data_IF_834019140697
#
_entry.id   IF_834019140697
#
_cell.length_a   1.000
_cell.length_b   1.000
_cell.length_c   1.000
_cell.angle_alpha   90.00
_cell.angle_beta   90.00
_cell.angle_gamma   90.00
#
_symmetry.space_group_name_H-M   'P 1'
#
loop_
_entity.id
_entity.type
_entity.pdbx_description
1 polymer ?
#
# COMPACT_ATOMS: atom_id res chain seq x y z
N UNK A 1 2.61 12.79 -17.86
CA UNK A 1 1.04 11.88 -18.39
C UNK A 1 1.22 11.04 -19.79
N UNK A 2 0.71 10.22 -19.76
CA UNK A 2 1.36 9.46 -20.78
C UNK A 2 -0.05 9.38 -22.09
N UNK A 3 -0.96 8.42 -21.36
CA UNK A 3 -2.53 8.59 -21.87
C UNK A 3 -3.29 9.48 -20.69
N UNK A 4 -3.56 10.24 -19.16
CA UNK A 4 -4.31 9.97 -18.63
C UNK A 4 -5.25 9.05 -18.22
N UNK A 5 -5.33 8.54 -18.45
CA UNK A 5 -5.72 7.18 -17.93
C UNK A 5 -5.69 6.53 -16.78
N UNK A 6 -6.14 6.69 -15.51
CA UNK A 6 -6.34 5.82 -14.31
C UNK A 6 -6.03 4.36 -14.28
N UNK A 7 -5.11 3.68 -13.95
CA UNK A 7 -5.34 1.96 -13.47
C UNK A 7 -6.92 1.90 -13.30
N UNK A 8 -7.28 0.87 -14.18
CA UNK A 8 -8.49 0.39 -13.73
C UNK A 8 -8.59 -0.55 -11.69
N UNK A 9 -9.65 -0.03 -11.51
CA UNK A 9 -10.03 -0.33 -10.10
C UNK A 9 -9.58 -1.85 -9.31
N UNK A 10 -10.12 -2.58 -10.48
CA UNK A 10 -9.48 -3.92 -9.78
C UNK A 10 -7.91 -4.23 -9.72
N UNK A 11 -7.10 -3.05 -10.61
CA UNK A 11 -6.06 -3.47 -10.49
C UNK A 11 -5.11 -2.80 -8.99
N UNK A 12 -5.78 -1.81 -8.87
CA UNK A 12 -5.52 -1.38 -7.68
C UNK A 12 -5.86 -2.35 -6.47
N UNK A 13 -6.89 -2.89 -6.20
CA UNK A 13 -7.35 -4.27 -5.07
C UNK A 13 -6.06 -5.60 -5.61
N UNK A 14 -6.27 -5.86 -6.72
CA UNK A 14 -5.12 -6.64 -6.69
C UNK A 14 -3.61 -6.51 -5.74
N UNK A 15 -3.20 -5.24 -6.43
CA UNK A 15 -1.79 -4.95 -5.28
C UNK A 15 -2.19 -4.81 -4.12
N UNK A 16 -2.80 -3.91 -3.70
CA UNK A 16 -3.42 -4.10 -2.03
C UNK A 16 -3.59 -5.27 -1.56
N UNK A 17 -4.43 -6.38 -1.81
CA UNK A 17 -4.78 -7.47 -1.74
C UNK A 17 -3.03 -8.23 -1.54
N UNK A 18 -2.58 -8.18 -2.68
CA UNK A 18 -1.02 -8.49 -2.10
C UNK A 18 -0.53 -8.09 -1.02
N UNK A 19 -0.45 -7.17 -0.55
CA UNK A 19 0.41 -6.13 0.10
C UNK A 19 -0.18 -6.31 1.73
N UNK A 20 -1.65 -6.87 2.06
CA UNK A 20 -2.47 -7.40 2.96
C UNK A 20 -2.20 -8.63 3.23
N UNK A 21 -1.99 -9.67 2.22
CA UNK A 21 -1.23 -11.15 2.52
C UNK A 21 0.01 -11.14 2.93
N UNK A 22 0.69 -10.22 2.19
CA UNK A 22 2.01 -10.21 2.99
C UNK A 22 2.32 -9.85 4.29
N UNK A 23 2.00 -8.50 4.62
CA UNK A 23 1.70 -8.00 5.99
C UNK A 23 1.20 -9.35 7.24
N UNK A 24 0.03 -10.21 6.61
CA UNK A 24 0.00 -11.06 7.51
C UNK A 24 0.44 -12.22 7.44
N UNK A 25 1.11 -12.73 6.68
CA UNK A 25 2.55 -14.06 6.38
C UNK A 25 3.46 -12.94 7.46
N UNK A 26 3.95 -12.47 6.85
CA UNK A 26 5.65 -11.82 7.99
C UNK A 26 4.85 -11.46 8.93
N UNK A 27 3.67 -11.11 9.21
CA UNK A 27 3.59 -10.97 10.89
C UNK A 27 3.35 -12.24 11.58
N UNK A 28 2.81 -13.19 10.45
CA UNK A 28 2.77 -14.86 11.36
C UNK A 28 4.42 -15.55 11.38
N UNK A 29 5.64 -15.03 10.88
CA UNK A 29 6.74 -15.50 10.26
C UNK A 29 7.47 -14.81 11.55
N UNK A 30 7.16 -14.08 12.23
CA UNK A 30 7.70 -12.74 13.57
C UNK A 30 8.61 -12.23 12.17
N UNK A 31 8.65 -11.69 11.04
CA UNK A 31 9.26 -10.68 10.55
C UNK A 31 8.92 -9.49 10.26
N UNK A 32 7.83 -9.47 10.48
CA UNK A 32 7.33 -8.30 10.93
C UNK A 32 6.83 -7.84 11.98
N UNK A 33 6.69 -6.95 12.69
CA UNK A 33 6.32 -6.47 14.48
C UNK A 33 5.11 -6.36 14.22
N UNK A 34 4.23 -7.41 14.92
CA UNK A 34 2.57 -7.28 14.83
C UNK A 34 1.47 -6.09 15.06
N UNK A 35 1.98 -5.11 15.67
CA UNK A 35 1.51 -3.33 15.45
C UNK A 35 1.74 -3.08 13.92
N UNK A 36 2.80 -2.87 13.41
CA UNK A 36 2.97 -2.94 12.03
C UNK A 36 2.40 -3.18 11.04
N UNK A 37 1.90 -4.44 11.12
CA UNK A 37 1.25 -5.42 10.51
C UNK A 37 0.02 -5.15 10.82
N UNK A 38 -0.62 -5.08 11.95
CA UNK A 38 -2.06 -4.79 11.98
C UNK A 38 -2.36 -3.24 11.69
N UNK A 39 -2.02 -2.44 11.49
CA UNK A 39 -2.03 -0.74 10.63
C UNK A 39 -1.94 -1.43 9.62
N UNK A 40 -0.76 -2.10 8.74
CA UNK A 40 -0.74 -2.32 7.35
C UNK A 40 -2.34 -3.20 6.86
N UNK A 41 -2.12 -4.05 7.48
CA UNK A 41 -3.62 -4.88 6.91
C UNK A 41 -4.96 -4.10 7.17
N UNK A 42 -5.06 -2.93 8.51
CA UNK A 42 -6.44 -2.38 8.45
C UNK A 42 -6.42 -1.46 6.99
N UNK A 43 -5.40 -0.59 6.88
CA UNK A 43 -4.90 0.60 5.60
C UNK A 43 -5.31 -0.53 4.59
N UNK A 44 -5.02 -1.61 4.09
CA UNK A 44 -5.35 -2.39 3.12
C UNK A 44 -6.96 -2.38 2.85
N UNK A 45 -7.58 -2.85 4.10
CA UNK A 45 -9.06 -3.33 4.71
C UNK A 45 -9.40 -2.13 4.17
N UNK A 46 -9.17 -0.87 4.19
CA UNK A 46 -9.59 0.60 4.09
C UNK A 46 -9.95 0.54 2.75
N UNK A 47 -8.93 0.38 1.81
CA UNK A 47 -8.41 1.23 0.56
C UNK A 47 -9.41 -0.29 -0.14
N UNK A 48 -9.10 -1.33 0.52
CA UNK A 48 -10.43 -2.46 -0.40
C UNK A 48 -11.75 -2.48 0.06
N UNK A 49 -12.12 -1.61 0.82
CA UNK A 49 -13.74 -1.13 1.13
C UNK A 49 -14.04 0.29 0.20
N UNK A 50 -13.20 0.87 -0.77
CA UNK A 50 -13.25 1.78 -1.60
C UNK A 50 -12.64 3.31 -1.45
N UNK A 51 -11.97 2.96 0.35
CA UNK A 51 -11.71 4.18 0.13
C UNK A 51 -10.14 4.71 -0.29
N UNK A 52 -9.59 5.89 -0.44
CA UNK A 52 -8.08 6.65 -1.11
C UNK A 52 -8.09 5.87 -2.53
N UNK A 53 -8.97 5.47 -3.00
CA UNK A 53 -8.87 5.37 -4.84
C UNK A 53 -8.45 6.55 -5.38
N UNK A 54 -9.07 7.59 -5.04
CA UNK A 54 -8.03 8.56 -5.75
C UNK A 54 -6.19 8.80 -5.34
N UNK A 55 -5.94 8.20 -4.39
CA UNK A 55 -4.41 8.37 -4.35
C UNK A 55 -3.48 7.60 -5.09
N UNK A 56 -4.24 6.41 -5.73
CA UNK A 56 -3.42 5.73 -6.80
C UNK A 56 -3.36 6.63 -8.25
N UNK A 57 -2.35 7.25 -8.07
CA UNK A 57 -1.88 8.21 -9.51
C UNK A 57 -1.76 8.05 -10.34
N UNK A 58 -0.80 6.60 -10.33
CA UNK A 58 0.29 6.61 -11.73
C UNK A 58 -1.07 5.98 -12.97
N UNK A 59 -0.69 6.11 -13.80
CA UNK A 59 -1.43 5.67 -14.50
C UNK A 59 -1.26 4.20 -15.66
N UNK A 60 -2.40 3.76 -15.85
CA UNK A 60 -2.55 2.70 -16.81
C UNK A 60 -1.16 2.36 -17.38
N UNK A 61 -0.46 2.75 -18.45
CA UNK A 61 -0.12 2.60 -18.78
C UNK A 61 1.18 3.36 -18.54
N UNK A 62 2.29 2.53 -17.86
CA UNK A 62 3.66 3.28 -17.09
C UNK A 62 4.92 2.03 -17.16
N UNK A 63 5.80 2.30 -16.25
CA UNK A 63 7.04 1.30 -16.93
C UNK A 63 6.58 -0.35 -16.84
N UNK A 64 7.16 -1.29 -18.14
CA UNK A 64 6.29 -2.40 -18.43
C UNK A 64 6.75 -3.38 -17.29
N UNK A 65 7.63 -2.71 -15.75
CA UNK A 65 7.52 -3.69 -14.91
C UNK A 65 6.75 -3.60 -13.69
N UNK A 66 5.85 -2.36 -13.99
CA UNK A 66 5.19 -2.17 -12.96
C UNK A 66 6.02 -1.26 -11.72
N UNK A 67 6.99 -1.20 -11.59
CA UNK A 67 7.35 -0.64 -10.49
C UNK A 67 7.17 0.46 -9.86
N UNK A 68 6.45 1.32 -10.32
CA UNK A 68 5.86 2.54 -10.36
C UNK A 68 4.51 2.72 -9.66
N UNK A 69 3.87 1.89 -10.45
CA UNK A 69 2.87 1.39 -9.47
C UNK A 69 3.22 0.53 -7.99
N UNK A 70 3.59 -0.35 -8.09
CA UNK A 70 3.76 -1.19 -7.04
C UNK A 70 4.52 0.17 -5.65
N UNK A 71 5.13 0.79 -6.01
CA UNK A 71 5.52 1.37 -4.54
C UNK A 71 4.69 2.59 -4.56
N UNK A 72 3.65 3.15 -5.73
CA UNK A 72 2.70 4.06 -4.87
C UNK A 72 1.76 3.25 -4.35
N UNK A 73 1.47 2.35 -4.59
CA UNK A 73 0.48 1.24 -3.56
C UNK A 73 1.36 1.28 -2.60
N UNK A 74 3.16 0.95 -2.08
CA UNK A 74 3.12 0.80 -0.89
C UNK A 74 3.24 1.81 -0.12
N UNK A 75 3.29 3.24 -0.94
CA UNK A 75 3.29 4.67 -0.44
C UNK A 75 1.92 4.93 0.32
N UNK A 76 1.20 4.56 -0.67
CA UNK A 76 -0.26 4.93 0.00
C UNK A 76 -0.69 3.87 1.01
N UNK A 77 -0.46 2.85 1.22
CA UNK A 77 -0.62 1.76 2.20
C UNK A 77 0.44 2.28 3.51
N UNK A 78 1.37 2.63 3.63
CA UNK A 78 2.43 2.94 4.04
C UNK A 78 1.62 4.29 5.15
N UNK A 79 1.31 5.22 4.38
CA UNK A 79 0.86 6.44 5.34
C UNK A 79 -0.62 6.36 5.62
N UNK A 80 -1.30 5.93 5.15
CA UNK A 80 -2.57 5.54 5.45
C UNK A 80 -2.06 4.37 6.73
N UNK A 81 -1.54 3.49 7.16
CA UNK A 81 -1.29 2.66 8.26
C UNK A 81 -0.50 3.80 9.07
N UNK A 82 0.45 4.32 9.15
CA UNK A 82 0.83 6.12 10.13
C UNK A 82 -0.31 6.86 10.49
N UNK A 83 -1.24 7.10 9.94
CA UNK A 83 -2.09 7.55 10.25
C UNK A 83 -3.33 6.76 11.23
N UNK A 84 -3.24 5.56 10.78
CA UNK A 84 -4.11 4.87 11.75
C UNK A 84 -3.51 4.28 13.21
N UNK A 85 -2.10 4.42 13.03
CA UNK A 85 -0.74 4.60 14.28
C UNK A 85 -1.12 5.94 15.10
N UNK A 86 -1.72 7.08 14.21
CA UNK A 86 -1.78 8.03 15.06
C UNK A 86 -0.26 8.88 14.29
N UNK A 87 0.22 8.62 13.48
CA UNK A 87 1.31 9.39 13.22
C UNK A 87 1.40 10.30 11.58
N UNK A 88 2.47 10.69 11.86
CA UNK A 88 2.35 11.88 10.57
C UNK A 88 2.65 10.94 9.33
N UNK A 89 2.07 11.61 8.19
CA UNK A 89 2.56 10.82 6.87
C UNK A 89 4.04 11.00 6.45
N UNK A 90 4.65 10.38 6.10
CA UNK A 90 6.32 10.13 5.43
C UNK A 90 6.98 9.99 6.51
N UNK A 91 6.42 9.50 8.36
CA UNK A 91 7.14 8.94 9.05
C UNK A 91 7.34 7.61 8.91
N UNK A 92 8.34 7.50 7.58
CA UNK A 92 8.56 6.02 7.82
C UNK A 92 10.21 4.81 8.53
N UNK A 93 10.37 5.85 9.37
CA UNK A 93 11.07 5.60 10.58
C UNK A 93 10.14 4.52 11.30
N UNK A 94 8.72 4.57 10.99
CA UNK A 94 7.61 3.81 12.20
C UNK A 94 7.24 2.61 11.13
N UNK A 95 6.68 3.17 9.95
CA UNK A 95 6.86 2.05 9.04
C UNK A 95 7.17 2.65 7.48
N UNK A 96 8.24 2.12 7.43
CA UNK A 96 8.50 1.72 5.57
C UNK A 96 8.20 1.34 4.45
N UNK A 97 7.83 2.29 3.32
CA UNK A 97 6.94 1.54 2.22
C UNK A 97 7.60 0.41 1.69
N UNK A 98 8.99 0.41 1.71
CA UNK A 98 9.88 -0.37 1.60
C UNK A 98 9.88 -1.36 2.20
N UNK A 99 10.38 -1.43 3.52
CA UNK A 99 11.26 -2.40 4.71
C UNK A 99 10.08 -3.29 5.30
N UNK A 100 8.64 -2.94 5.59
CA UNK A 100 7.82 -3.00 5.86
C UNK A 100 6.18 -3.54 5.29
N UNK A 101 5.88 -2.76 4.11
CA UNK A 101 4.78 -2.81 2.83
C UNK A 101 5.37 -3.71 1.95
N UNK A 102 6.29 -3.89 1.20
CA UNK A 102 6.55 -4.23 0.02
C UNK A 102 6.77 -5.57 0.90
#
# INVERSE_FOLDING_TARGET
KVTGQKAHTNLVRAYVMIKRSAALANSELKALDEQKARAIIKACDEILSGKMLDQFVVEAINSGAGTAFNMNSNEVIANRALEILGKKKGSYEVISPNDHVN
#
